data_IF_878958862836
#
_entry.id   IF_878958862836
#
_cell.length_a   1.000
_cell.length_b   1.000
_cell.length_c   1.000
_cell.angle_alpha   90.00
_cell.angle_beta   90.00
_cell.angle_gamma   90.00
#
_symmetry.space_group_name_H-M   'P 1'
#
loop_
_entity.id
_entity.type
_entity.pdbx_description
1 polymer ?
#
# COMPACT_ATOMS: atom_id res chain seq x y z
N UNK A 1 12.73 17.22 -5.78
CA UNK A 1 11.71 17.17 -4.84
C UNK A 1 12.39 16.55 -3.02
N UNK A 2 12.13 17.32 -2.33
CA UNK A 2 12.62 16.42 -1.20
C UNK A 2 11.13 15.92 -0.79
N UNK A 3 11.12 14.60 -0.32
CA UNK A 3 10.06 13.81 0.16
C UNK A 3 9.90 13.78 1.53
N UNK A 4 9.08 14.99 1.59
CA UNK A 4 8.34 15.12 2.94
C UNK A 4 8.31 13.68 4.34
N UNK A 5 9.00 13.72 4.84
CA UNK A 5 9.07 12.27 5.37
C UNK A 5 7.85 12.78 7.10
N UNK A 6 7.17 11.89 6.77
CA UNK A 6 6.06 11.98 7.34
C UNK A 6 6.63 11.25 8.76
N UNK A 7 6.76 12.33 9.86
CA UNK A 7 6.91 11.95 11.11
C UNK A 7 5.47 10.79 11.71
N UNK A 8 5.19 9.87 11.81
CA UNK A 8 4.53 9.08 12.32
C UNK A 8 4.80 8.97 14.08
N UNK A 9 4.27 9.40 14.52
CA UNK A 9 3.87 9.11 16.52
C UNK A 9 3.48 6.84 16.42
N UNK A 10 4.64 6.93 17.38
CA UNK A 10 4.44 4.91 18.04
C UNK A 10 3.20 4.75 18.06
N UNK A 11 2.81 3.61 17.50
CA UNK A 11 1.43 2.89 18.25
C UNK A 11 0.38 3.90 16.51
N UNK A 12 0.83 4.39 15.89
CA UNK A 12 0.13 4.99 14.50
C UNK A 12 -0.07 3.60 13.53
N UNK A 13 -1.03 3.09 13.07
CA UNK A 13 -0.89 1.98 11.86
C UNK A 13 -2.29 2.09 11.29
N UNK A 14 -1.65 1.78 9.72
CA UNK A 14 -2.29 1.87 8.85
C UNK A 14 -3.64 0.90 8.64
N UNK A 15 -4.57 1.28 9.21
CA UNK A 15 -5.70 1.01 9.30
C UNK A 15 -7.26 1.54 8.82
N UNK A 16 -7.34 1.82 7.53
CA UNK A 16 -8.49 1.71 6.80
C UNK A 16 -9.92 1.34 6.80
N UNK A 17 -10.81 2.05 5.96
CA UNK A 17 -12.29 1.37 6.37
C UNK A 17 -12.26 1.15 4.65
N UNK A 18 -12.76 0.27 4.46
CA UNK A 18 -13.61 -0.71 3.48
C UNK A 18 -13.55 0.87 2.03
N UNK A 19 -14.44 1.93 2.45
CA UNK A 19 -14.82 2.78 1.71
C UNK A 19 -13.69 3.62 1.35
N UNK A 20 -12.54 3.77 2.59
CA UNK A 20 -11.20 4.60 2.09
C UNK A 20 -10.32 4.20 1.83
N UNK A 21 -10.14 2.76 1.48
CA UNK A 21 -9.43 1.43 0.65
C UNK A 21 -9.71 2.29 -0.78
N UNK A 22 -10.82 1.75 -0.97
CA UNK A 22 -11.96 2.23 -2.28
C UNK A 22 -11.14 3.75 -2.66
N UNK A 23 -11.70 4.13 -2.47
CA UNK A 23 -11.75 6.49 -2.40
C UNK A 23 -10.85 6.36 -2.19
N UNK A 24 -9.59 5.81 -1.71
CA UNK A 24 -8.04 7.15 -1.49
C UNK A 24 -7.51 6.28 -2.27
N UNK A 25 -7.49 5.30 -2.40
CA UNK A 25 -6.37 4.21 -2.78
C UNK A 25 -6.61 3.37 -4.26
N UNK A 26 -7.76 2.57 -4.22
CA UNK A 26 -7.38 1.64 -5.50
C UNK A 26 -8.07 3.05 -6.41
N UNK A 27 -9.49 3.34 -6.60
CA UNK A 27 -9.37 4.04 -7.21
C UNK A 27 -8.68 5.03 -8.28
N UNK A 28 -7.97 6.10 -7.18
CA UNK A 28 -6.60 6.71 -7.22
C UNK A 28 -5.85 6.34 -8.20
N UNK A 29 -5.62 5.16 -7.88
CA UNK A 29 -3.81 4.56 -8.29
C UNK A 29 -4.55 3.75 -10.18
N UNK A 30 -5.88 3.14 -10.29
CA UNK A 30 -6.55 3.08 -11.25
C UNK A 30 -6.49 4.13 -12.51
N UNK A 31 -6.71 5.21 -11.94
CA UNK A 31 -6.72 6.64 -12.51
C UNK A 31 -5.38 7.31 -12.82
N UNK A 32 -4.07 6.72 -12.20
CA UNK A 32 -3.14 7.32 -12.66
C UNK A 32 -2.76 9.26 -11.56
N UNK A 33 -3.62 8.96 -10.40
CA UNK A 33 -3.66 9.97 -9.48
C UNK A 33 -2.84 9.64 -8.19
N UNK A 34 -2.49 10.78 -7.94
CA UNK A 34 -1.50 10.51 -6.94
C UNK A 34 -2.19 10.24 -5.32
N UNK A 35 -1.59 9.34 -4.76
CA UNK A 35 -1.69 8.93 -3.26
C UNK A 35 -1.40 9.66 -2.27
N UNK A 36 -2.67 9.79 -1.30
CA UNK A 36 -1.75 10.20 -0.36
C UNK A 36 -0.77 9.91 0.69
N UNK A 37 -0.84 8.03 0.28
CA UNK A 37 0.57 7.81 0.85
C UNK A 37 0.50 6.83 0.37
N UNK A 38 2.09 6.51 0.21
CA UNK A 38 1.87 4.73 -0.42
C UNK A 38 2.20 3.57 0.22
N UNK A 39 1.49 3.48 1.25
CA UNK A 39 2.09 2.05 1.96
C UNK A 39 1.56 0.84 1.36
N UNK A 40 1.11 0.48 -0.04
CA UNK A 40 0.34 -0.47 -0.27
C UNK A 40 1.46 -1.24 -1.31
N UNK A 41 2.52 -2.32 -1.45
CA UNK A 41 3.38 -2.44 -2.15
C UNK A 41 2.62 -2.98 -3.65
N UNK A 42 3.32 -3.26 -4.97
CA UNK A 42 2.57 -3.57 -6.09
C UNK A 42 3.82 -4.93 -5.41
N UNK A 43 2.37 -6.47 -5.91
CA UNK A 43 2.73 -7.85 -6.04
C UNK A 43 1.83 -8.10 -7.10
N UNK A 44 2.54 -9.32 -7.91
CA UNK A 44 1.68 -10.08 -8.45
C UNK A 44 1.26 -11.19 -7.01
N UNK A 45 0.29 -11.71 -6.73
CA UNK A 45 -0.66 -12.47 -6.21
C UNK A 45 -1.39 -13.55 -6.72
N UNK A 46 -1.40 -13.95 -7.68
CA UNK A 46 -1.49 -14.88 -8.45
C UNK A 46 -0.76 -15.84 -9.45
N UNK A 47 -0.22 -16.77 -10.01
CA UNK A 47 0.38 -17.47 -10.78
C UNK A 47 1.70 -18.33 -10.23
N UNK A 48 2.45 -18.65 -10.46
CA UNK A 48 4.03 -19.12 -10.17
C UNK A 48 4.84 -18.46 -9.10
N UNK A 49 4.77 -19.15 -8.31
CA UNK A 49 5.72 -18.79 -7.12
C UNK A 49 4.73 -17.58 -6.29
N UNK A 50 3.51 -17.58 -6.27
CA UNK A 50 2.82 -16.41 -5.40
C UNK A 50 1.88 -17.40 -4.64
N UNK A 51 2.62 -18.10 -3.59
CA UNK A 51 2.28 -18.83 -2.45
C UNK A 51 2.20 -17.49 -1.10
N UNK A 52 1.19 -17.46 -0.57
CA UNK A 52 1.63 -16.51 0.38
C UNK A 52 2.66 -15.75 1.10
N UNK A 53 3.45 -16.92 1.73
CA UNK A 53 4.97 -16.57 2.29
C UNK A 53 5.95 -16.19 0.74
N UNK A 54 5.85 -16.52 -0.23
CA UNK A 54 6.54 -16.31 -1.28
C UNK A 54 6.43 -14.29 -1.61
N UNK A 55 5.03 -14.08 -1.58
CA UNK A 55 4.55 -12.98 -1.98
C UNK A 55 5.02 -11.94 -1.11
N UNK A 56 5.07 -12.22 0.62
CA UNK A 56 5.81 -11.27 1.41
C UNK A 56 7.24 -11.40 2.25
N UNK A 57 7.85 -12.47 1.14
CA UNK A 57 9.31 -12.67 1.75
C UNK A 57 10.17 -11.61 1.50
N UNK A 58 10.17 -10.66 1.36
CA UNK A 58 10.97 -9.20 0.77
C UNK A 58 10.57 -8.26 2.12
N UNK A 59 9.75 -8.20 2.93
CA UNK A 59 8.73 -7.25 3.42
C UNK A 59 9.58 -7.39 4.87
N UNK A 60 10.56 -8.64 5.42
CA UNK A 60 11.45 -9.12 6.39
C UNK A 60 12.43 -8.73 6.47
#
# INVERSE_FOLDING_TARGET
MMKETLIIPPGFHFAPTDQELITFYLSRKAMGLQLPWNPILEKTIYGENADPWDVFADVL
#
